data_IF_220312648433
#
_entry.id   IF_220312648433
#
_cell.length_a   1.000
_cell.length_b   1.000
_cell.length_c   1.000
_cell.angle_alpha   90.00
_cell.angle_beta   90.00
_cell.angle_gamma   90.00
#
_symmetry.space_group_name_H-M   'P 1'
#
loop_
_entity.id
_entity.type
_entity.pdbx_description
1 polymer ?
#
# COMPACT_ATOMS: atom_id res chain seq x y z
N UNK A 1 -2.22 15.70 -7.47
CA UNK A 1 -1.73 14.78 -7.32
C UNK A 1 -1.60 14.09 -6.03
N UNK A 2 -1.36 15.01 -4.51
CA UNK A 2 -1.94 14.64 -3.33
C UNK A 2 -3.11 13.04 -3.56
N UNK A 3 -4.21 13.51 -3.78
CA UNK A 3 -5.08 12.36 -4.17
C UNK A 3 -4.68 11.04 -5.07
N UNK A 4 -4.04 11.25 -5.88
CA UNK A 4 -3.68 10.08 -7.02
C UNK A 4 -2.57 9.93 -6.33
N UNK A 5 -1.78 10.06 -5.73
CA UNK A 5 -0.28 9.81 -4.78
C UNK A 5 -0.79 8.68 -4.20
N UNK A 6 -1.85 9.42 -3.15
CA UNK A 6 -2.28 8.49 -2.10
C UNK A 6 -3.11 7.38 -2.40
N UNK A 7 -3.75 7.53 -3.16
CA UNK A 7 -4.84 6.23 -3.73
C UNK A 7 -3.66 5.53 -4.63
N UNK A 8 -2.40 5.26 -5.28
CA UNK A 8 -1.33 4.47 -5.37
C UNK A 8 -0.90 3.74 -4.25
N UNK A 9 -0.92 4.59 -3.33
CA UNK A 9 0.33 4.07 -1.56
C UNK A 9 -1.12 3.14 -1.09
N UNK A 10 -1.84 3.98 -0.78
CA UNK A 10 -3.44 3.08 -0.52
C UNK A 10 -3.77 1.78 -0.52
N UNK A 11 -3.59 2.08 -1.62
CA UNK A 11 -4.44 0.70 -2.74
C UNK A 11 -2.95 -0.69 -2.26
N UNK A 12 -1.81 -0.28 -2.59
CA UNK A 12 -0.89 -1.26 -2.35
C UNK A 12 -0.90 -1.95 -1.05
N UNK A 13 -0.87 -1.01 0.01
CA UNK A 13 -0.61 -0.93 1.25
C UNK A 13 -2.47 -1.80 1.90
N UNK A 14 -3.38 -1.86 0.96
CA UNK A 14 -4.92 -2.45 1.29
C UNK A 14 -4.94 -3.74 0.96
N UNK A 15 -4.23 -4.01 -0.20
CA UNK A 15 -3.78 -5.65 -0.70
C UNK A 15 -3.13 -6.30 -0.21
N UNK A 16 -1.69 -5.75 0.07
CA UNK A 16 -0.51 -6.47 1.19
C UNK A 16 -1.29 -6.51 2.30
N UNK A 17 -1.69 -6.07 2.80
CA UNK A 17 -2.17 -5.86 4.18
C UNK A 17 -2.99 -6.74 4.90
N UNK A 18 -4.29 -6.91 3.53
CA UNK A 18 -5.57 -8.10 3.39
C UNK A 18 -4.75 -9.19 3.37
N UNK A 19 -3.76 -9.39 2.35
CA UNK A 19 -3.18 -10.72 2.16
C UNK A 19 -2.14 -11.31 3.62
N UNK A 20 -1.77 -10.13 4.46
CA UNK A 20 -1.09 -10.41 5.44
C UNK A 20 -2.06 -10.89 6.83
N UNK A 21 -2.80 -9.99 6.70
CA UNK A 21 -4.62 -10.46 7.67
C UNK A 21 -4.68 -11.77 7.35
N UNK A 22 -5.41 -12.13 6.39
CA UNK A 22 -6.50 -13.23 5.95
C UNK A 22 -5.64 -14.35 5.94
N UNK A 23 -4.26 -14.51 5.65
CA UNK A 23 -3.43 -15.41 5.61
C UNK A 23 -2.87 -15.39 7.45
N UNK A 24 -2.89 -14.77 8.17
CA UNK A 24 -2.60 -14.88 9.47
C UNK A 24 -3.80 -15.80 9.72
N UNK A 25 -5.63 -14.67 10.26
CA UNK A 25 -6.00 -15.80 10.81
C UNK A 25 -6.45 -17.30 9.88
N UNK A 26 -6.33 -17.44 8.50
CA UNK A 26 -6.92 -19.10 8.03
C UNK A 26 -6.12 -19.80 8.65
N UNK A 27 -4.28 -19.32 8.74
CA UNK A 27 -3.35 -20.35 9.31
C UNK A 27 -3.90 -20.76 10.69
N UNK A 28 -4.82 -19.60 11.85
CA UNK A 28 -4.99 -20.09 12.98
C UNK A 28 -6.42 -21.00 12.50
N UNK A 29 -7.46 -20.53 11.70
CA UNK A 29 -8.66 -21.22 11.48
C UNK A 29 -8.04 -22.43 11.00
N UNK A 30 -6.93 -22.72 9.90
CA UNK A 30 -6.96 -24.22 9.78
C UNK A 30 -5.95 -25.19 10.76
N UNK A 31 -5.32 -24.31 11.85
CA UNK A 31 -4.79 -24.93 13.25
C UNK A 31 -5.97 -25.90 14.11
N UNK A 32 -7.09 -24.52 14.53
CA UNK A 32 -8.22 -24.96 15.40
C UNK A 32 -9.03 -26.12 14.68
N UNK A 33 -8.92 -26.27 13.34
CA UNK A 33 -9.93 -27.56 12.86
C UNK A 33 -9.05 -28.82 12.57
N UNK A 34 -7.65 -28.65 12.46
CA UNK A 34 -6.95 -29.85 12.65
C UNK A 34 -6.87 -30.49 14.06
N UNK A 35 -7.26 -29.62 15.21
CA UNK A 35 -7.28 -29.81 16.85
C UNK A 35 -8.22 -30.43 16.75
N UNK A 36 -9.60 -29.85 16.24
CA UNK A 36 -11.05 -30.84 16.60
C UNK A 36 -11.04 -32.05 16.86
N UNK A 37 -10.12 -33.07 16.47
CA UNK A 37 -10.30 -34.21 16.87
C UNK A 37 -9.06 -34.53 18.13
N UNK A 38 -8.85 -33.49 18.78
CA UNK A 38 -8.21 -33.50 20.25
C UNK A 38 -8.81 -33.06 21.68
N UNK A 39 -9.41 -34.34 21.97
CA UNK A 39 -10.00 -33.77 23.16
C UNK A 39 -9.80 -32.27 23.74
N UNK A 40 -10.46 -31.60 24.27
CA UNK A 40 -10.30 -30.70 25.04
C UNK A 40 -9.46 -28.95 24.79
N UNK A 41 -9.27 -28.87 23.59
CA UNK A 41 -8.80 -27.74 22.69
C UNK A 41 -10.10 -26.99 22.85
N UNK A 42 -9.83 -25.75 23.14
CA UNK A 42 -10.22 -24.29 22.68
C UNK A 42 -9.79 -23.68 21.79
N UNK A 43 -11.06 -23.34 21.25
CA UNK A 43 -10.48 -22.61 19.32
C UNK A 43 -9.49 -21.28 19.96
N UNK A 44 -8.72 -21.31 18.78
CA UNK A 44 -7.77 -19.96 19.36
C UNK A 44 -7.88 -18.75 18.35
N UNK A 45 -8.89 -18.83 17.57
CA UNK A 45 -10.10 -18.02 16.63
C UNK A 45 -11.48 -18.26 16.31
N UNK A 46 -11.80 -18.28 17.74
CA UNK A 46 -13.16 -18.46 17.50
C UNK A 46 -13.82 -17.25 16.40
N UNK A 47 -15.28 -16.99 16.46
CA UNK A 47 -15.99 -16.02 14.72
C UNK A 47 -15.42 -14.49 16.05
N UNK A 48 -15.63 -14.33 16.96
CA UNK A 48 -15.15 -13.09 17.45
C UNK A 48 -13.85 -12.90 17.48
N UNK A 49 -13.00 -13.23 17.70
CA UNK A 49 -11.81 -13.32 17.79
C UNK A 49 -11.83 -12.58 15.90
N UNK A 50 -11.95 -13.20 15.47
CA UNK A 50 -12.00 -13.20 14.05
C UNK A 50 -12.22 -11.73 13.65
N UNK A 51 -13.49 -11.63 13.69
CA UNK A 51 -13.96 -10.12 13.46
C UNK A 51 -13.47 -8.74 13.99
N UNK A 52 -12.93 -9.40 16.06
CA UNK A 52 -12.38 -8.18 16.64
C UNK A 52 -11.15 -7.86 15.73
N UNK A 53 -10.19 -8.62 15.45
CA UNK A 53 -8.74 -9.05 14.50
C UNK A 53 -9.07 -8.34 13.49
N UNK A 54 -9.76 -8.88 12.41
CA UNK A 54 -9.70 -7.83 11.14
C UNK A 54 -10.95 -6.46 11.09
N UNK A 55 -11.19 -6.14 11.88
CA UNK A 55 -11.23 -4.63 12.46
C UNK A 55 -10.57 -3.84 12.84
N UNK A 56 -9.31 -4.14 13.03
CA UNK A 56 -7.91 -3.12 12.97
C UNK A 56 -7.38 -2.83 11.27
N UNK A 57 -8.53 -2.91 10.47
CA UNK A 57 -8.16 -2.26 8.85
C UNK A 57 -8.35 -1.48 9.10
N UNK A 58 -9.53 -0.51 9.85
CA UNK A 58 -9.89 0.61 10.53
C UNK A 58 -9.30 1.17 10.63
N UNK A 59 -7.84 1.22 10.79
CA UNK A 59 -6.53 2.15 11.16
C UNK A 59 -5.96 2.79 9.58
N UNK A 60 -5.83 1.45 8.99
CA UNK A 60 -5.18 1.70 7.31
C UNK A 60 -6.55 2.82 6.64
N UNK A 61 -7.72 2.68 6.82
CA UNK A 61 -8.81 3.31 6.65
C UNK A 61 -9.52 4.56 6.93
N UNK A 62 -8.74 4.82 8.29
CA UNK A 62 -9.36 5.81 8.93
C UNK A 62 -8.00 7.12 9.41
N UNK A 63 -7.62 6.91 10.62
CA UNK A 63 -6.33 8.01 11.44
C UNK A 63 -5.19 7.61 10.42
N UNK A 64 -4.62 6.63 9.84
CA UNK A 64 -3.56 6.00 8.88
C UNK A 64 -3.46 6.65 8.10
N UNK A 65 -4.52 6.39 7.20
CA UNK A 65 -4.88 7.54 5.68
C UNK A 65 -4.86 8.69 5.90
N UNK A 66 -5.26 9.42 7.04
CA UNK A 66 -5.27 10.31 7.46
C UNK A 66 -4.15 11.44 6.91
N UNK A 67 -2.98 10.65 7.89
CA UNK A 67 -1.52 10.70 8.01
C UNK A 67 -0.96 10.92 6.64
N UNK A 68 -1.31 9.61 6.24
CA UNK A 68 -0.38 9.14 4.82
C UNK A 68 -0.87 10.31 4.47
N UNK A 69 -2.05 10.77 4.16
CA UNK A 69 -2.79 12.13 3.04
C UNK A 69 -1.47 13.45 3.26
N UNK A 70 -1.54 13.53 5.01
CA UNK A 70 -1.09 14.66 5.80
C UNK A 70 0.49 14.68 5.15
N UNK A 71 1.40 13.45 5.30
CA UNK A 71 2.80 13.37 4.82
C UNK A 71 2.82 13.64 3.18
N UNK A 72 1.95 12.86 2.31
CA UNK A 72 2.16 13.58 0.94
C UNK A 72 1.52 14.54 0.53
N UNK A 73 0.95 15.23 1.03
CA UNK A 73 0.63 16.56 0.77
C UNK A 73 1.91 17.58 0.89
N UNK A 74 2.51 17.43 1.85
CA UNK A 74 3.29 18.06 2.56
C UNK A 74 4.85 17.87 1.12
N UNK A 75 4.88 16.73 0.93
CA UNK A 75 5.89 16.01 -0.36
C UNK A 75 5.57 16.90 -1.49
N UNK A 76 4.22 16.34 -1.51
CA UNK A 76 3.67 17.28 -3.21
C UNK A 76 4.08 18.78 -3.32
N UNK A 77 3.73 19.20 -2.03
CA UNK A 77 4.12 20.79 -1.94
C UNK A 77 5.49 21.15 -1.87
N UNK A 78 6.42 20.08 -1.40
CA UNK A 78 7.42 20.42 -1.02
C UNK A 78 8.16 20.24 -2.98
N UNK A 79 7.83 19.40 -3.78
CA UNK A 79 8.05 19.59 -4.78
C UNK A 79 7.51 20.06 -5.55
N UNK A 80 6.34 20.58 -5.99
CA UNK A 80 5.70 21.17 -6.67
C UNK A 80 5.75 22.51 -6.51
N UNK A 81 5.66 22.89 -4.98
CA UNK A 81 4.83 24.24 -4.49
C UNK A 81 5.33 25.50 -5.34
N UNK A 82 6.84 25.25 -5.78
CA UNK A 82 7.31 26.45 -6.70
C UNK A 82 7.37 26.79 -7.88
N UNK A 83 6.66 25.71 -9.04
CA UNK A 83 6.22 25.21 -10.22
C UNK A 83 5.57 26.09 -10.49
N UNK A 84 6.18 26.86 -11.49
CA UNK A 84 4.80 27.86 -12.23
C UNK A 84 4.12 27.07 -12.91
N UNK A 85 2.68 26.83 -12.87
CA UNK A 85 1.24 26.67 -13.75
C UNK A 85 1.72 26.78 -15.00
N UNK A 86 2.18 27.67 -15.71
CA UNK A 86 3.19 27.78 -17.36
C UNK A 86 4.17 27.04 -17.70
N UNK A 87 4.67 26.22 -16.47
CA UNK A 87 5.83 25.50 -16.89
C UNK A 87 5.53 24.15 -17.48
N UNK A 88 6.10 24.01 -18.42
CA UNK A 88 5.78 22.86 -19.36
C UNK A 88 6.88 21.50 -18.55
N UNK A 89 6.48 20.40 -18.57
CA UNK A 89 7.07 19.34 -18.01
C UNK A 89 6.88 18.28 -18.92
N UNK A 90 7.69 17.17 -19.52
CA UNK A 90 8.08 16.06 -20.08
C UNK A 90 7.41 15.10 -19.01
N UNK A 91 6.70 13.79 -19.91
CA UNK A 91 6.52 12.38 -19.47
C UNK A 91 7.62 11.76 -18.07
N UNK A 92 9.13 12.37 -18.71
CA UNK A 92 10.13 11.95 -17.92
C UNK A 92 10.09 12.63 -17.29
N UNK A 93 10.21 14.23 -17.17
CA UNK A 93 10.55 14.74 -15.63
C UNK A 93 8.88 14.82 -14.85
N UNK A 94 7.93 14.58 -15.11
CA UNK A 94 6.67 13.68 -14.05
C UNK A 94 7.15 12.62 -13.41
N UNK A 95 7.65 11.80 -13.98
CA UNK A 95 8.03 10.86 -13.65
C UNK A 95 9.62 11.40 -12.27
N UNK A 96 10.16 12.05 -12.51
CA UNK A 96 11.53 12.14 -11.83
C UNK A 96 10.56 13.01 -10.82
N UNK A 97 9.70 13.87 -10.98
CA UNK A 97 9.08 14.87 -9.91
C UNK A 97 8.07 13.48 -8.56
N UNK A 98 7.44 12.55 -9.21
CA UNK A 98 7.01 11.34 -8.41
C UNK A 98 8.22 10.75 -7.72
N UNK A 99 9.38 10.31 -8.23
CA UNK A 99 10.28 9.44 -7.49
C UNK A 99 10.63 10.44 -6.51
N UNK A 100 10.86 11.83 -6.61
CA UNK A 100 10.99 13.02 -5.14
C UNK A 100 10.12 12.76 -4.43
N UNK A 101 8.88 12.60 -4.93
CA UNK A 101 8.09 12.61 -3.59
C UNK A 101 7.86 11.44 -3.09
N UNK A 102 7.83 10.31 -3.67
CA UNK A 102 7.95 8.86 -2.98
C UNK A 102 9.69 9.25 -2.32
N UNK A 103 10.67 9.40 -2.45
CA UNK A 103 11.79 9.77 -1.58
C UNK A 103 11.23 10.39 -0.26
N UNK A 104 10.82 11.48 -0.17
CA UNK A 104 10.55 11.64 0.64
C UNK A 104 9.44 11.08 1.56
N UNK A 105 8.68 10.57 0.84
CA UNK A 105 7.57 9.81 1.52
C UNK A 105 7.85 8.38 2.60
N UNK A 106 8.49 7.61 1.94
CA UNK A 106 9.26 6.38 2.11
C UNK A 106 10.68 6.18 2.67
N UNK A 107 11.23 7.66 2.89
CA UNK A 107 11.99 8.28 3.91
C UNK A 107 11.74 9.00 4.42
N UNK A 108 12.04 8.71 6.27
CA UNK A 108 12.42 9.75 6.84
C UNK A 108 13.69 10.35 7.04
N UNK A 109 13.76 11.53 7.26
CA UNK A 109 15.11 12.47 7.73
C UNK A 109 15.65 11.60 8.86
N UNK A 110 16.58 10.31 8.82
CA UNK A 110 17.67 9.67 9.39
C UNK A 110 17.75 10.49 11.14
N UNK A 111 16.80 10.66 11.60
CA UNK A 111 16.90 10.69 13.36
C UNK A 111 16.13 9.38 14.05
N UNK A 112 15.44 8.53 13.31
CA UNK A 112 14.65 7.52 14.28
C UNK A 112 15.30 6.33 14.03
N UNK A 113 16.07 5.83 14.60
CA UNK A 113 16.57 4.54 15.12
C UNK A 113 15.59 2.91 14.88
N UNK A 114 14.84 3.44 13.58
CA UNK A 114 13.93 2.03 13.54
C UNK A 114 14.03 1.35 12.06
N UNK A 115 14.72 0.31 12.51
CA UNK A 115 15.16 -0.91 11.54
C UNK A 115 13.82 -1.45 10.66
N UNK A 116 12.64 -0.68 10.34
CA UNK A 116 11.52 -1.06 9.63
C UNK A 116 11.21 -0.01 8.88
N UNK A 117 10.40 0.57 7.75
CA UNK A 117 9.75 0.80 6.82
C UNK A 117 8.88 1.80 7.57
N UNK A 118 8.83 3.28 7.16
CA UNK A 118 8.11 4.10 7.97
C UNK A 118 6.78 3.95 7.15
N UNK A 119 6.40 3.45 6.55
CA UNK A 119 5.16 3.16 5.72
C UNK A 119 4.27 2.38 6.66
N UNK A 120 4.93 1.36 7.24
CA UNK A 120 4.43 0.38 8.42
C UNK A 120 3.19 1.42 9.58
N UNK A 121 3.61 2.07 9.48
CA UNK A 121 2.57 3.46 10.80
C UNK A 121 1.63 3.65 10.13
N UNK A 122 1.12 3.76 8.92
CA UNK A 122 0.07 3.92 7.65
C UNK A 122 -0.63 2.84 8.46
N UNK A 123 -0.15 1.68 8.40
CA UNK A 123 -1.10 0.21 8.48
C UNK A 123 -1.66 -0.41 9.40
N UNK A 124 -0.88 -0.05 10.57
CA UNK A 124 -1.64 -0.31 11.72
C UNK A 124 -0.75 0.65 12.95
N UNK A 125 -1.52 0.78 14.28
CA UNK A 125 -1.35 1.72 15.08
C UNK A 125 -0.03 0.99 16.07
N UNK A 126 0.73 2.11 16.58
CA UNK A 126 2.10 1.59 16.84
C UNK A 126 1.48 1.48 18.19
N UNK A 127 2.34 0.05 19.04
CA UNK A 127 2.30 -0.78 20.03
C UNK A 127 1.74 0.12 21.50
N UNK A 128 2.19 1.06 21.36
CA UNK A 128 2.18 2.40 22.84
C UNK A 128 0.96 2.69 22.44
N UNK A 129 0.13 3.33 21.44
CA UNK A 129 -1.27 3.51 21.32
C UNK A 129 -1.77 2.33 22.16
N UNK A 130 -3.27 3.06 22.93
CA UNK A 130 -4.32 2.85 23.35
C UNK A 130 -4.79 1.53 22.51
N UNK A 131 -5.06 -0.06 23.57
CA UNK A 131 -5.78 -1.06 22.74
C UNK A 131 -7.11 -0.57 22.03
N UNK A 132 -7.95 0.25 22.43
CA UNK A 132 -9.10 0.34 21.75
C UNK A 132 -8.92 1.37 20.15
N UNK A 133 -7.86 1.80 20.06
CA UNK A 133 -7.77 2.30 18.59
C UNK A 133 -6.97 1.35 17.96
N UNK A 134 -6.48 0.27 18.41
CA UNK A 134 -5.79 -0.67 17.46
C UNK A 134 -6.73 -1.63 16.87
N UNK A 135 -7.74 -2.22 17.59
CA UNK A 135 -8.83 -3.04 16.96
C UNK A 135 -10.47 -2.79 17.62
N UNK A 136 -11.86 -2.94 16.76
CA UNK A 136 -13.08 -1.71 17.55
C UNK A 136 -13.31 -2.72 19.17
N UNK A 137 -13.35 -2.11 19.92
CA UNK A 137 -13.71 -2.76 21.30
C UNK A 137 -12.62 -3.63 22.31
N UNK A 138 -11.61 -3.72 21.63
CA UNK A 138 -10.08 -4.42 21.63
C UNK A 138 -10.01 -3.58 23.43
N UNK A 139 -9.60 -5.14 24.52
CA UNK A 139 -9.47 -4.56 25.59
C UNK A 139 -8.36 -5.65 26.20
N UNK A 140 -7.83 -5.17 27.33
CA UNK A 140 -6.50 -6.15 27.64
C UNK A 140 -6.95 -8.17 28.16
N UNK A 141 -8.29 -7.68 27.83
CA UNK A 141 -8.85 -9.35 28.12
C UNK A 141 -8.48 -10.23 27.05
N UNK A 142 -8.65 -9.28 25.77
CA UNK A 142 -8.77 -10.19 24.50
C UNK A 142 -7.22 -10.60 23.87
N UNK A 143 -6.64 -11.41 24.99
CA UNK A 143 -5.67 -11.80 24.66
C UNK A 143 -4.84 -12.47 23.15
N UNK A 144 -5.72 -13.67 22.79
CA UNK A 144 -6.15 -13.94 21.59
C UNK A 144 -5.58 -12.36 20.56
N UNK A 145 -6.67 -11.48 20.25
CA UNK A 145 -6.88 -11.06 19.38
C UNK A 145 -5.16 -10.08 19.55
N UNK A 146 -4.95 -9.51 20.23
CA UNK A 146 -3.49 -8.78 21.19
C UNK A 146 -2.53 -9.52 20.41
N UNK A 147 -2.88 -11.11 20.78
CA UNK A 147 -1.78 -12.09 19.84
C UNK A 147 -1.28 -11.65 18.70
N UNK A 148 -2.64 -11.88 17.87
CA UNK A 148 -2.37 -11.72 16.58
C UNK A 148 -1.84 -10.10 15.74
N UNK A 149 -2.24 -9.57 16.56
CA UNK A 149 -1.81 -7.74 15.97
C UNK A 149 -0.03 -7.92 16.62
N UNK A 150 0.15 -8.51 17.31
CA UNK A 150 1.73 -8.94 17.41
C UNK A 150 2.26 -9.36 16.46
N UNK A 151 1.63 -10.37 16.16
CA UNK A 151 2.03 -11.30 14.70
C UNK A 151 1.73 -10.56 13.58
N UNK A 152 0.99 -10.03 13.41
CA UNK A 152 0.59 -9.22 12.06
C UNK A 152 2.16 -7.84 12.11
N UNK A 153 2.03 -7.29 13.29
CA UNK A 153 2.95 -5.91 13.61
C UNK A 153 4.52 -6.90 13.01
N UNK A 154 5.20 -7.77 13.42
CA UNK A 154 6.24 -8.40 13.09
C UNK A 154 6.15 -8.92 11.86
N UNK A 155 4.96 -8.84 10.99
CA UNK A 155 5.06 -9.47 9.58
C UNK A 155 5.42 -8.22 8.95
N UNK A 156 4.57 -7.05 9.67
CA UNK A 156 4.66 -5.55 8.62
C UNK A 156 6.30 -5.52 9.00
N UNK A 157 6.64 -5.79 9.50
CA UNK A 157 8.23 -4.85 10.06
C UNK A 157 9.15 -5.59 9.19
N UNK A 158 8.35 -7.28 9.09
CA UNK A 158 9.50 -8.06 8.19
C UNK A 158 10.41 -7.52 7.08
N UNK A 159 11.48 -7.90 6.23
CA UNK A 159 11.93 -7.72 5.12
C UNK A 159 10.97 -7.77 3.87
N UNK A 160 10.77 -9.29 4.04
CA UNK A 160 9.78 -10.05 3.38
C UNK A 160 8.81 -9.24 2.34
N UNK A 161 8.12 -8.40 4.00
CA UNK A 161 7.06 -7.75 3.57
C UNK A 161 7.33 -6.11 3.09
N UNK A 162 8.17 -5.44 3.29
CA UNK A 162 8.94 -4.15 2.76
C UNK A 162 9.55 -4.75 1.57
N UNK A 163 9.99 -5.68 0.65
CA UNK A 163 10.09 -6.11 -0.30
C UNK A 163 8.89 -6.26 -1.55
N UNK A 164 8.04 -7.16 -0.77
CA UNK A 164 6.74 -6.93 -1.65
C UNK A 164 6.04 -5.92 -1.38
N UNK A 165 5.88 -4.65 -0.53
CA UNK A 165 5.25 -3.60 -0.80
C UNK A 165 6.12 -2.50 -1.68
N UNK A 166 7.46 -2.31 -1.78
CA UNK A 166 7.85 -1.83 -2.37
C UNK A 166 7.40 -2.34 -3.97
N UNK A 167 7.54 -3.55 -4.34
CA UNK A 167 7.65 -4.07 -5.49
C UNK A 167 6.09 -3.45 -6.40
N UNK A 168 5.50 -3.88 -5.08
CA UNK A 168 3.44 -3.42 -5.62
C UNK A 168 3.60 -1.79 -5.77
N UNK A 169 4.20 -1.00 -5.20
CA UNK A 169 4.61 1.03 -4.82
C UNK A 169 5.38 0.75 -6.38
N UNK A 170 6.22 0.30 -6.91
CA UNK A 170 6.71 0.47 -7.89
C UNK A 170 5.93 0.12 -9.04
N UNK A 171 5.45 -0.62 -9.19
CA UNK A 171 4.27 -1.27 -10.20
C UNK A 171 2.91 -0.44 -10.58
N UNK A 172 2.56 0.26 -9.04
CA UNK A 172 1.20 1.38 -9.18
C UNK A 172 1.96 2.51 -9.53
N UNK A 173 2.64 3.39 -9.18
CA UNK A 173 3.77 4.55 -10.39
C UNK A 173 4.16 4.19 -11.27
N UNK A 174 4.34 2.55 -11.69
CA UNK A 174 4.98 2.74 -13.25
C UNK A 174 3.02 2.89 -14.16
N UNK A 175 2.68 2.09 -13.21
CA UNK A 175 1.02 2.09 -13.94
C UNK A 175 0.51 3.66 -13.86
N UNK A 176 0.44 4.15 -12.86
CA UNK A 176 -0.03 5.53 -13.11
C UNK A 176 0.39 6.50 -14.33
N UNK A 177 1.90 6.27 -14.35
CA UNK A 177 2.58 6.69 -15.54
C UNK A 177 2.49 6.47 -16.95
N UNK A 178 1.87 5.08 -17.00
CA UNK A 178 1.40 4.54 -18.37
C UNK A 178 0.13 4.81 -18.16
N UNK A 179 -0.80 5.26 -17.66
CA UNK A 179 -1.77 6.12 -17.72
C UNK A 179 -1.89 7.22 -18.28
N UNK A 180 -0.69 7.95 -17.65
CA UNK A 180 -0.49 9.50 -18.15
C UNK A 180 0.15 9.43 -19.45
N UNK A 181 0.93 8.39 -19.90
CA UNK A 181 1.58 8.80 -20.85
C UNK A 181 0.83 8.97 -22.27
N UNK A 182 -0.84 8.74 -22.08
CA UNK A 182 -1.62 8.57 -23.65
C UNK A 182 -1.71 9.90 -23.73
N UNK A 183 -2.08 11.08 -22.79
CA UNK A 183 -1.66 12.75 -22.77
C UNK A 183 -0.13 13.21 -23.50
N UNK A 184 0.36 12.59 -23.11
CA UNK A 184 1.99 13.19 -23.73
C UNK A 184 2.13 12.77 -24.94
N UNK A 185 1.37 12.15 -26.12
CA UNK A 185 1.19 12.24 -27.47
C UNK A 185 1.27 13.40 -28.32
N UNK A 186 1.87 13.98 -29.27
CA UNK A 186 2.13 14.42 -30.18
C UNK A 186 0.82 15.31 -30.87
N UNK A 187 0.53 16.24 -30.92
CA UNK A 187 -1.10 16.23 -31.70
C UNK A 187 -0.87 16.03 -33.52
N UNK A 188 -1.81 15.57 -34.01
CA UNK A 188 -1.38 15.53 -35.51
C UNK A 188 -1.12 16.80 -36.21
N UNK A 189 -1.85 17.76 -35.67
CA UNK A 189 -1.13 19.12 -36.37
C UNK A 189 0.89 19.17 -35.86
N UNK A 190 1.43 18.70 -34.83
CA UNK A 190 2.71 18.81 -34.20
C UNK A 190 3.82 17.73 -35.51
N UNK A 191 2.91 16.75 -36.57
CA UNK A 191 3.19 15.64 -36.82
C UNK A 191 3.10 16.53 -38.50
N UNK A 192 2.47 17.28 -38.78
CA UNK A 192 2.42 17.51 -40.15
C UNK A 192 3.57 18.67 -40.32
N UNK A 193 4.54 18.96 -38.96
CA UNK A 193 5.25 20.21 -39.18
C UNK A 193 6.55 19.54 -39.57
N UNK A 194 7.08 18.03 -38.49
CA UNK A 194 8.25 17.60 -38.25
C UNK A 194 8.01 16.20 -38.92
N UNK A 195 8.95 16.22 -40.09
CA UNK A 195 9.62 14.46 -40.59
C UNK A 195 9.76 13.90 -40.34
N UNK A 196 9.88 14.18 -38.56
CA UNK A 196 11.13 13.03 -37.50
C UNK A 196 10.40 12.45 -36.88
N UNK A 197 10.75 11.14 -37.60
CA UNK A 197 9.69 9.88 -36.64
C UNK A 197 9.83 9.92 -35.00
N UNK A 198 10.71 10.03 -34.64
CA UNK A 198 11.32 9.99 -33.16
C UNK A 198 11.13 10.97 -32.57
N UNK A 199 10.37 11.24 -31.39
CA UNK A 199 9.94 10.96 -30.15
C UNK A 199 8.87 11.74 -29.58
N UNK A 200 8.69 10.31 -28.95
CA UNK A 200 8.01 10.24 -28.14
C UNK A 200 7.78 10.97 -26.68
N UNK A 201 9.12 11.08 -26.59
CA UNK A 201 10.34 11.71 -25.40
C UNK A 201 9.87 13.17 -25.14
N UNK A 202 9.93 13.35 -25.83
CA UNK A 202 9.60 15.42 -26.21
C UNK A 202 8.65 16.16 -26.26
N UNK A 203 7.38 15.20 -25.58
CA UNK A 203 6.37 16.16 -25.96
C UNK A 203 5.96 16.92 -24.40
N UNK A 204 5.85 17.78 -24.01
CA UNK A 204 5.86 18.31 -22.70
C UNK A 204 4.52 19.20 -22.65
N UNK A 205 4.12 18.71 -21.50
CA UNK A 205 2.58 19.63 -21.10
C UNK A 205 2.96 21.17 -19.94
N UNK A 206 2.03 21.91 -20.18
CA UNK A 206 2.11 22.67 -18.71
C UNK A 206 1.25 22.24 -17.71
N UNK A 207 1.82 22.67 -16.49
CA UNK A 207 1.55 22.01 -15.28
C UNK A 207 -0.02 21.97 -14.74
N UNK A 208 -0.65 23.40 -15.60
CA UNK A 208 -1.50 23.53 -15.65
C UNK A 208 -2.57 22.36 -16.15
N UNK A 209 -2.10 21.49 -17.10
CA UNK A 209 -3.37 20.58 -18.20
C UNK A 209 -2.80 19.18 -17.08
N UNK A 210 -1.93 19.10 -16.99
CA UNK A 210 -0.91 17.84 -16.03
C UNK A 210 -2.09 17.35 -15.10
N UNK A 211 -2.13 18.49 -14.27
CA UNK A 211 -3.42 18.70 -12.93
C UNK A 211 -4.30 18.14 -13.20
N UNK A 212 -5.47 18.15 -14.18
CA UNK A 212 -6.56 18.24 -14.43
C UNK A 212 -6.18 16.23 -14.69
N UNK A 213 -5.20 15.62 -15.94
CA UNK A 213 -5.15 14.20 -16.04
C UNK A 213 -4.48 13.68 -14.67
N UNK A 214 -3.87 14.06 -14.33
CA UNK A 214 -3.55 12.97 -12.75
C UNK A 214 -4.83 12.99 -11.81
N UNK A 215 -5.57 14.08 -11.60
CA UNK A 215 -6.50 14.22 -10.83
C UNK A 215 -7.88 13.16 -11.27
N UNK A 216 -7.86 12.62 -12.52
CA UNK A 216 -8.37 11.77 -13.20
C UNK A 216 -8.13 10.22 -12.93
N UNK A 217 -6.71 10.41 -12.73
CA UNK A 217 -6.43 8.78 -12.43
C UNK A 217 -6.83 7.83 -11.11
N UNK A 218 -7.28 8.82 -10.25
CA UNK A 218 -8.14 8.49 -9.14
C UNK A 218 -9.25 7.29 -9.87
N UNK A 219 -9.77 7.53 -10.14
CA UNK A 219 -11.12 6.46 -11.06
C UNK A 219 -10.56 5.34 -11.60
N UNK A 220 -9.16 5.46 -12.03
CA UNK A 220 -8.53 3.89 -12.66
C UNK A 220 -7.92 3.48 -11.01
N UNK A 221 -7.62 4.32 -10.67
CA UNK A 221 -6.51 3.17 -9.33
C UNK A 221 -7.74 2.85 -8.49
N UNK A 222 -9.08 3.37 -8.09
CA UNK A 222 -9.80 3.19 -6.85
C UNK A 222 -10.96 2.84 -7.45
N UNK A 223 -11.27 1.99 -8.76
CA UNK A 223 -12.30 1.48 -9.33
C UNK A 223 -13.08 0.77 -8.66
N UNK A 224 -14.57 0.25 -8.54
CA UNK A 224 -14.96 -0.52 -7.94
C UNK A 224 -15.71 -1.61 -9.10
N UNK A 225 -15.80 -1.24 -10.30
CA UNK A 225 -15.65 -1.75 -11.60
C UNK A 225 -14.32 -2.70 -11.24
N UNK A 226 -13.93 -4.14 -11.49
CA UNK A 226 -12.76 -4.85 -11.02
C UNK A 226 -11.59 -3.59 -11.75
N UNK A 227 -10.80 -2.93 -11.22
CA UNK A 227 -10.23 -1.58 -11.61
C UNK A 227 -8.84 -2.80 -11.95
N UNK A 228 -8.38 -2.98 -13.25
CA UNK A 228 -7.23 -3.56 -13.70
C UNK A 228 -6.15 -3.35 -12.95
N UNK A 229 -5.81 -2.26 -12.25
CA UNK A 229 -4.51 -2.22 -11.64
C UNK A 229 -5.08 -2.82 -9.99
N UNK A 230 -5.63 -2.98 -9.66
CA UNK A 230 -6.25 -4.07 -7.92
C UNK A 230 -6.16 -5.26 -8.47
N UNK A 231 -6.71 -5.82 -10.05
CA UNK A 231 -6.11 -7.28 -10.11
C UNK A 231 -4.95 -7.59 -10.78
N UNK A 232 -4.67 -6.57 -11.46
CA UNK A 232 -2.94 -6.50 -11.36
C UNK A 232 -1.94 -6.98 -10.33
N UNK A 233 -2.14 -5.71 -9.37
CA UNK A 233 -1.62 -6.45 -7.69
C UNK A 233 -2.39 -7.61 -7.41
N UNK A 234 -3.32 -7.86 -7.09
CA UNK A 234 -3.68 -9.23 -6.84
C UNK A 234 -3.09 -10.40 -6.95
N UNK A 235 -2.68 -10.55 -8.55
CA UNK A 235 -2.60 -11.39 -9.62
C UNK A 235 -1.01 -11.35 -9.71
N UNK A 236 -0.16 -10.43 -9.00
CA UNK A 236 1.20 -10.68 -9.32
C UNK A 236 1.77 -11.96 -8.14
N UNK A 237 2.42 -12.67 -8.55
CA UNK A 237 3.39 -13.96 -8.24
C UNK A 237 4.08 -13.37 -6.57
N UNK A 238 4.71 -12.29 -6.59
CA UNK A 238 5.34 -12.04 -5.72
C UNK A 238 4.73 -11.79 -4.38
N UNK A 239 3.22 -11.02 -4.58
CA UNK A 239 2.45 -11.02 -3.89
C UNK A 239 1.09 -12.74 -2.76
N UNK A 240 1.37 -13.29 -4.30
CA UNK A 240 0.63 -14.46 -3.81
C UNK A 240 1.71 -15.75 -3.12
N UNK A 241 2.95 -15.71 -3.28
CA UNK A 241 4.14 -16.26 -3.08
C UNK A 241 4.38 -16.09 -1.07
N UNK A 242 4.39 -14.63 -1.49
CA UNK A 242 4.84 -14.22 0.08
C UNK A 242 3.12 -14.60 0.78
N UNK A 243 1.94 -14.46 0.26
CA UNK A 243 0.93 -14.78 1.14
C UNK A 243 1.06 -16.18 1.76
N UNK A 244 1.61 -17.51 0.44
CA UNK A 244 1.73 -18.86 0.70
C UNK A 244 2.79 -19.24 2.21
N UNK A 245 3.96 -18.15 1.96
CA UNK A 245 4.71 -18.40 3.28
C UNK A 245 4.26 -17.63 4.35
N UNK A 246 3.55 -16.93 4.17
CA UNK A 246 2.53 -16.34 5.62
C UNK A 246 1.93 -17.11 6.13
N UNK A 247 0.80 -17.69 4.87
CA UNK A 247 -0.29 -19.23 5.39
C UNK A 247 0.52 -19.94 5.91
N UNK A 248 1.69 -20.10 5.50
CA UNK A 248 2.36 -21.66 6.00
C UNK A 248 2.97 -21.46 7.02
N UNK A 249 3.60 -20.56 7.73
CA UNK A 249 4.07 -20.39 9.03
C UNK A 249 3.06 -20.39 9.92
N UNK A 250 2.02 -19.48 9.83
CA UNK A 250 0.93 -19.61 10.75
C UNK A 250 0.12 -20.97 10.92
N UNK A 251 0.07 -21.78 9.57
CA UNK A 251 -0.48 -22.97 9.62
C UNK A 251 0.19 -24.32 10.35
N UNK A 252 1.46 -23.92 10.16
CA UNK A 252 2.51 -25.11 10.81
C UNK A 252 2.26 -25.50 12.37
N UNK A 253 1.80 -25.98 13.10
CA UNK A 253 1.94 -26.12 14.62
C UNK A 253 3.49 -25.79 14.79
N UNK A 254 3.54 -25.01 15.62
CA UNK A 254 4.77 -24.37 16.26
C UNK A 254 5.12 -25.95 17.00
N UNK A 255 6.19 -26.36 16.57
CA UNK A 255 6.77 -27.10 17.19
C UNK A 255 7.30 -26.50 18.54
N UNK A 256 6.96 -26.56 20.04
CA UNK A 256 7.53 -25.89 20.81
C UNK A 256 8.83 -26.62 21.23
N UNK A 257 9.63 -25.88 20.62
CA UNK A 257 11.21 -26.01 20.36
C UNK A 257 11.88 -25.70 21.82
N UNK A 258 11.70 -26.58 22.70
CA UNK A 258 12.45 -26.34 23.84
C UNK A 258 12.10 -25.18 25.09
#
# INVERSE_FOLDING_TARGET
>A
FTRSIVAVYSTCMLVVLLRVQLNIIGGYIYLDNAALGKNGTTPLAPPEVQQQYLSSIQHLLGDGLTELITIVKQAVHKVFGSISLKQTLSLLELEQKLKDIREVVEHKDSDRITSYSPLCHYLMPDEENPLASQACGLTERDIATIKLLNETRDMLESPDFSTVLSTCLNRGFSRLLDNMAEFFRPTEKDLSQNNSVNSLSSVSLPLAKIIPIINGQIHSVCSETPSHFVQDLLMMEQVKDFAANVYEAFSTPQQLEK
#
